data_IF_016643887681
#
_entry.id   IF_016643887681
#
_cell.length_a   1.000
_cell.length_b   1.000
_cell.length_c   1.000
_cell.angle_alpha   90.00
_cell.angle_beta   90.00
_cell.angle_gamma   90.00
#
_symmetry.space_group_name_H-M   'P 1'
#
loop_
_entity.id
_entity.type
_entity.pdbx_description
1 polymer ?
#
# COMPACT_ATOMS: atom_id res chain seq x y z
N UNK A 1 -0.87 12.92 -19.31
CA UNK A 1 -1.68 12.67 -17.87
C UNK A 1 -2.06 11.16 -17.92
N UNK A 2 -2.89 10.73 -18.83
CA UNK A 2 -3.40 9.23 -18.50
C UNK A 2 -2.12 8.39 -17.82
N UNK A 3 -1.17 8.33 -18.72
CA UNK A 3 0.01 7.16 -18.87
C UNK A 3 1.24 7.74 -17.19
N UNK A 4 0.54 8.51 -17.05
CA UNK A 4 1.65 9.23 -15.71
C UNK A 4 0.73 8.90 -14.56
N UNK A 5 -0.08 9.35 -14.66
CA UNK A 5 -1.42 8.49 -13.30
C UNK A 5 -1.27 6.99 -13.18
N UNK A 6 -1.31 6.55 -14.24
CA UNK A 6 -1.03 4.98 -14.56
C UNK A 6 -0.12 4.61 -13.74
N UNK A 7 0.49 5.22 -14.51
CA UNK A 7 2.28 4.85 -13.84
C UNK A 7 2.32 4.94 -12.08
N UNK A 8 1.93 6.14 -11.83
CA UNK A 8 2.21 6.42 -10.17
C UNK A 8 1.06 5.18 -9.51
N UNK A 9 -0.32 5.10 -9.97
CA UNK A 9 -1.33 3.93 -9.45
C UNK A 9 -0.41 2.60 -9.58
N UNK A 10 0.43 2.41 -10.35
CA UNK A 10 0.96 0.63 -10.62
C UNK A 10 1.79 0.65 -9.35
N UNK A 11 3.04 2.00 -9.19
CA UNK A 11 3.54 2.11 -8.69
C UNK A 11 3.63 1.95 -6.65
N UNK A 12 2.37 3.12 -6.66
CA UNK A 12 1.71 2.89 -5.30
C UNK A 12 0.87 1.72 -4.90
N UNK A 13 0.33 0.94 -5.59
CA UNK A 13 -0.09 -0.09 -5.53
C UNK A 13 1.00 -1.35 -4.98
N UNK A 14 1.48 -1.45 -5.92
CA UNK A 14 3.48 -2.22 -5.58
C UNK A 14 4.06 -1.87 -4.28
N UNK A 15 3.97 -0.32 -4.14
CA UNK A 15 4.74 -0.06 -2.59
C UNK A 15 3.68 -0.83 -1.17
N UNK A 16 2.10 -0.54 -1.51
CA UNK A 16 1.15 -0.96 -0.58
C UNK A 16 1.31 -2.09 -0.54
N UNK A 17 0.94 -3.24 -1.44
CA UNK A 17 1.00 -4.76 -1.29
C UNK A 17 2.48 -5.34 -1.00
N UNK A 18 3.29 -4.52 -0.80
CA UNK A 18 4.98 -5.31 -0.86
C UNK A 18 4.78 -4.39 0.87
N UNK A 19 4.33 -3.43 1.55
CA UNK A 19 3.97 -3.70 3.07
C UNK A 19 2.67 -4.63 3.75
N UNK A 20 1.72 -4.78 3.04
CA UNK A 20 0.94 -5.62 3.41
C UNK A 20 1.75 -7.17 3.60
N UNK A 21 2.48 -7.46 2.53
CA UNK A 21 3.04 -8.93 2.79
C UNK A 21 4.09 -8.88 3.78
N UNK A 22 4.68 -7.98 4.41
CA UNK A 22 5.96 -7.82 5.07
C UNK A 22 5.26 -8.24 6.53
N UNK A 23 4.20 -6.92 6.76
CA UNK A 23 3.70 -6.92 7.94
C UNK A 23 2.81 -8.22 7.91
N UNK A 24 2.12 -9.49 6.85
CA UNK A 24 1.88 -10.23 7.20
C UNK A 24 2.55 -11.19 8.01
N UNK A 25 4.12 -11.09 7.48
CA UNK A 25 4.88 -12.12 7.63
C UNK A 25 5.21 -12.19 9.36
N UNK A 26 4.74 -11.25 10.20
CA UNK A 26 4.91 -11.33 11.63
C UNK A 26 3.43 -10.93 12.52
N UNK A 27 2.03 -11.34 11.13
CA UNK A 27 0.73 -11.24 12.00
C UNK A 27 0.59 -12.53 12.37
N UNK A 28 -0.60 -12.63 13.51
CA UNK A 28 -1.33 -13.96 13.54
C UNK A 28 -1.81 -14.49 12.53
N UNK A 29 -2.13 -15.85 12.37
CA UNK A 29 -2.61 -16.74 10.99
C UNK A 29 -3.62 -15.73 10.56
N UNK A 30 -4.69 -16.03 11.41
CA UNK A 30 -5.83 -14.95 10.50
C UNK A 30 -5.32 -13.77 9.82
N UNK A 31 -4.65 -12.76 10.44
CA UNK A 31 -4.14 -11.33 10.05
C UNK A 31 -3.40 -11.91 9.19
N UNK A 32 -2.28 -12.53 8.74
CA UNK A 32 -1.50 -13.19 7.74
C UNK A 32 -2.68 -13.44 6.67
N UNK A 33 -3.36 -14.26 6.85
CA UNK A 33 -3.77 -14.78 5.61
C UNK A 33 -4.53 -13.47 4.72
N UNK A 34 -5.05 -12.77 5.86
CA UNK A 34 -5.83 -11.61 4.72
C UNK A 34 -4.78 -10.74 4.07
N UNK A 35 -4.44 -10.06 5.27
CA UNK A 35 -2.91 -9.41 4.65
C UNK A 35 -1.97 -10.11 3.50
N UNK A 36 -1.57 -11.42 3.58
CA UNK A 36 -1.46 -11.51 2.54
C UNK A 36 -2.03 -12.02 0.99
N UNK A 37 -3.32 -12.22 1.12
CA UNK A 37 -4.17 -11.98 0.04
C UNK A 37 -3.86 -10.41 -0.97
N UNK A 38 -4.51 -9.81 0.43
CA UNK A 38 -4.99 -8.31 0.11
C UNK A 38 -3.53 -8.20 -0.23
N UNK A 39 -2.23 -7.77 -0.04
CA UNK A 39 -0.86 -7.39 -0.53
C UNK A 39 -0.62 -8.25 -1.89
N UNK A 40 -0.75 -9.36 -2.37
CA UNK A 40 -0.81 -10.35 -3.41
C UNK A 40 -1.77 -9.33 -4.52
N UNK A 41 -3.01 -9.39 -4.14
CA UNK A 41 -4.03 -8.90 -5.10
C UNK A 41 -3.13 -7.45 -5.75
N UNK A 42 -3.14 -6.54 -4.93
CA UNK A 42 -2.14 -5.44 -4.73
C UNK A 42 -1.26 -5.56 -5.43
N UNK A 43 -0.27 -6.11 -5.22
CA UNK A 43 0.92 -6.43 -6.15
C UNK A 43 0.52 -6.99 -7.63
N UNK A 44 -0.35 -7.96 -8.07
CA UNK A 44 -0.92 -8.84 -9.01
C UNK A 44 -1.35 -7.41 -9.85
N UNK A 45 -2.39 -6.52 -9.41
CA UNK A 45 -3.23 -5.59 -9.98
C UNK A 45 -1.64 -4.24 -10.49
N UNK A 46 -1.09 -3.84 -9.67
CA UNK A 46 -0.26 -3.01 -9.72
C UNK A 46 0.80 -3.46 -10.94
N UNK A 47 1.22 -4.53 -11.01
CA UNK A 47 1.87 -5.13 -12.40
C UNK A 47 1.17 -5.12 -13.56
N UNK A 48 0.28 -5.54 -13.17
CA UNK A 48 -1.03 -5.47 -14.20
C UNK A 48 -1.31 -4.17 -15.34
N UNK A 49 -1.69 -3.10 -14.14
CA UNK A 49 -1.49 -1.68 -14.29
C UNK A 49 -0.37 -1.03 -15.09
N UNK A 50 0.86 -1.84 -14.94
CA UNK A 50 1.92 -1.30 -15.20
C UNK A 50 2.47 -1.63 -16.53
N UNK A 51 1.85 -3.03 -17.30
CA UNK A 51 1.78 -3.70 -18.14
C UNK A 51 0.63 -3.60 -19.36
N UNK A 52 -0.09 -2.76 -18.88
CA UNK A 52 -1.31 -2.72 -19.95
C UNK A 52 -0.96 -1.20 -20.31
N UNK A 53 -1.61 -1.28 -21.29
CA UNK A 53 -1.59 0.92 -22.08
C UNK A 53 -3.42 1.98 -21.05
N UNK A 54 -4.20 0.57 -20.34
CA UNK A 54 -4.63 1.13 -19.84
C UNK A 54 -4.88 0.84 -18.39
N UNK A 55 -5.84 1.64 -17.34
CA UNK A 55 -6.11 1.09 -16.08
C UNK A 55 -7.13 -0.08 -15.76
N UNK A 56 -6.79 -1.00 -15.27
CA UNK A 56 -7.09 -2.45 -15.72
C UNK A 56 -8.32 -2.22 -14.62
N UNK A 57 -10.07 -2.52 -14.60
CA UNK A 57 -10.65 -2.42 -13.95
C UNK A 57 -10.93 -1.31 -12.79
N UNK A 58 -11.13 0.03 -13.50
CA UNK A 58 -10.38 0.86 -12.31
C UNK A 58 -12.01 1.33 -11.27
N UNK A 59 -12.73 0.58 -11.43
CA UNK A 59 -14.28 0.82 -10.56
C UNK A 59 -13.82 -0.64 -9.71
N UNK A 60 -13.63 -1.33 -9.87
CA UNK A 60 -13.30 -2.75 -8.64
C UNK A 60 -12.01 -2.31 -8.08
N UNK A 61 -11.15 -1.84 -8.52
CA UNK A 61 -9.59 -1.20 -7.74
C UNK A 61 -10.10 -0.10 -7.26
N UNK A 62 -10.95 0.48 -7.15
CA UNK A 62 -11.35 1.53 -6.22
C UNK A 62 -12.08 1.30 -5.15
N UNK A 63 -13.10 0.90 -5.31
CA UNK A 63 -13.41 -0.49 -4.34
C UNK A 63 -12.65 -1.30 -3.55
N UNK A 64 -11.48 -1.82 -4.13
CA UNK A 64 -10.62 -2.67 -3.56
C UNK A 64 -9.81 -1.60 -2.33
N UNK A 65 -9.49 -0.86 -2.88
CA UNK A 65 -8.76 0.48 -2.39
C UNK A 65 -9.55 1.29 -1.14
N UNK A 66 -10.46 1.26 -1.63
CA UNK A 66 -11.52 2.10 -0.01
C UNK A 66 -11.52 0.85 0.70
N UNK A 67 -11.84 -0.61 0.48
CA UNK A 67 -12.06 -1.47 1.10
C UNK A 67 -10.81 -1.73 2.05
N UNK A 68 -9.63 -1.72 1.61
CA UNK A 68 -8.28 -1.74 2.50
C UNK A 68 -8.44 -0.96 3.37
N UNK A 69 -8.50 0.54 3.07
CA UNK A 69 -8.41 1.42 4.12
C UNK A 69 -9.70 1.42 5.03
N UNK A 70 -10.70 1.33 4.58
CA UNK A 70 -11.83 0.59 5.71
C UNK A 70 -11.17 -0.17 6.63
N UNK A 71 -10.99 -1.71 6.56
CA UNK A 71 -10.18 -2.23 6.82
C UNK A 71 -9.24 -2.38 8.00
N UNK A 72 -8.53 -1.04 7.64
CA UNK A 72 -7.38 -0.92 8.39
C UNK A 72 -8.31 -0.01 9.82
N UNK A 73 -8.89 1.16 9.64
CA UNK A 73 -9.70 2.23 10.53
C UNK A 73 -10.37 0.86 11.22
N UNK A 74 -11.41 -0.03 10.34
CA UNK A 74 -12.29 -0.80 11.35
C UNK A 74 -10.84 -1.84 12.51
N UNK A 75 -10.05 -2.12 11.97
CA UNK A 75 -8.40 -2.39 12.47
C UNK A 75 -7.86 -1.99 14.10
N UNK A 76 -7.72 -0.39 13.71
CA UNK A 76 -7.27 0.74 14.85
C UNK A 76 -8.60 1.08 15.62
N UNK A 77 -9.65 1.00 15.00
CA UNK A 77 -11.09 0.87 16.26
C UNK A 77 -11.08 0.13 17.24
N UNK A 78 -10.91 -1.21 16.93
CA UNK A 78 -11.07 -2.37 17.53
C UNK A 78 -9.77 -2.37 18.15
N UNK A 79 -8.58 -2.34 17.60
CA UNK A 79 -7.61 -2.11 18.91
C UNK A 79 -7.30 -0.83 19.91
N UNK A 80 -7.93 0.02 19.48
CA UNK A 80 -8.16 1.39 20.53
C UNK A 80 -9.17 0.76 21.19
N UNK A 81 -10.59 0.64 21.25
CA UNK A 81 -11.46 -0.12 21.84
C UNK A 81 -10.71 -1.23 22.58
N UNK A 82 -9.90 -2.38 22.38
CA UNK A 82 -9.77 -3.41 23.15
C UNK A 82 -8.77 -2.59 24.38
N UNK A 83 -8.06 -2.30 24.25
CA UNK A 83 -6.94 -1.43 24.67
C UNK A 83 -7.24 -0.26 26.01
N UNK A 84 -8.89 -0.02 26.02
CA UNK A 84 -9.37 1.08 27.10
C UNK A 84 -10.11 0.23 27.72
N UNK A 85 -10.92 -1.46 27.32
CA UNK A 85 -11.60 -2.34 28.50
C UNK A 85 -10.72 -2.74 28.83
N UNK A 86 -9.54 -3.20 28.82
CA UNK A 86 -8.39 -3.81 29.15
C UNK A 86 -6.96 -3.66 30.11
N UNK A 87 -7.59 -2.42 30.73
CA UNK A 87 -6.82 -1.80 32.32
C UNK A 87 -6.47 -2.69 33.09
N UNK A 88 -7.42 -3.31 33.31
CA UNK A 88 -7.18 -4.60 34.16
C UNK A 88 -6.94 -5.79 34.08
N UNK A 89 -6.96 -6.33 33.02
CA UNK A 89 -6.77 -7.78 32.74
C UNK A 89 -5.10 -8.07 31.57
N UNK A 90 -4.48 -8.26 32.10
CA UNK A 90 -2.78 -9.15 31.50
C UNK A 90 -3.42 -10.25 31.13
N UNK A 91 -3.60 -10.21 29.66
CA UNK A 91 -3.16 -11.71 29.10
C UNK A 91 -3.75 -11.40 27.80
N UNK A 92 -4.23 -10.42 27.10
CA UNK A 92 -4.72 -10.72 25.49
C UNK A 92 -3.66 -10.48 24.96
N UNK A 93 -2.65 -10.82 24.10
CA UNK A 93 -1.44 -10.50 23.08
C UNK A 93 -2.41 -9.30 21.99
N UNK A 94 -3.19 -8.29 22.80
CA UNK A 94 -3.00 -7.01 21.46
C UNK A 94 -2.54 -7.49 20.77
N UNK A 95 -3.03 -7.10 19.45
CA UNK A 95 -2.32 -7.44 18.20
C UNK A 95 -1.34 -6.00 17.31
N UNK A 96 -0.73 -5.78 18.63
CA UNK A 96 0.41 -4.71 18.17
C UNK A 96 0.82 -5.25 16.58
N UNK A 97 0.17 -4.71 15.83
CA UNK A 97 0.54 -4.29 14.43
C UNK A 97 1.62 -3.34 13.96
N UNK A 98 2.86 -2.88 13.82
CA UNK A 98 3.43 -1.72 14.19
C UNK A 98 2.86 -0.79 13.06
N UNK A 99 2.51 0.25 13.92
CA UNK A 99 1.55 1.26 13.50
C UNK A 99 2.34 2.26 12.33
N UNK A 100 3.82 2.22 12.12
CA UNK A 100 4.22 3.00 10.92
C UNK A 100 4.46 2.25 9.88
N UNK A 101 4.11 1.37 9.41
CA UNK A 101 4.11 0.28 8.52
C UNK A 101 2.71 0.36 7.87
N UNK A 102 1.83 0.15 8.94
CA UNK A 102 0.70 0.27 8.84
C UNK A 102 0.02 1.70 8.04
N UNK A 103 0.66 2.94 8.19
CA UNK A 103 -0.14 4.00 8.22
C UNK A 103 1.06 4.29 6.68
N UNK A 104 1.57 3.94 6.63
CA UNK A 104 2.12 3.91 5.45
C UNK A 104 1.48 3.29 3.83
N UNK A 105 1.06 2.31 4.62
CA UNK A 105 0.26 1.36 3.67
C UNK A 105 -1.07 2.19 3.35
N UNK A 106 -1.83 2.92 4.54
CA UNK A 106 -2.86 3.26 4.74
C UNK A 106 -2.87 4.56 3.35
N UNK A 107 -2.05 5.25 3.92
CA UNK A 107 -1.54 6.56 2.83
C UNK A 107 -1.59 6.56 1.42
N UNK A 108 -0.67 4.80 1.07
CA UNK A 108 -0.53 4.52 -0.51
C UNK A 108 -2.07 3.92 -1.25
N UNK A 109 -2.47 3.42 -0.49
CA UNK A 109 -3.94 3.05 -0.22
C UNK A 109 -4.94 4.42 -0.29
N UNK A 110 -4.82 5.21 0.21
CA UNK A 110 -5.70 6.65 0.39
C UNK A 110 -5.29 7.30 -0.99
N UNK A 111 -3.88 7.07 -1.44
CA UNK A 111 -3.77 7.88 -2.86
C UNK A 111 -3.80 7.33 -3.86
N UNK A 112 -3.92 5.62 -3.69
CA UNK A 112 -4.30 4.91 -5.33
C UNK A 112 -6.43 5.48 -4.95
N UNK A 113 -7.10 4.72 -4.16
CA UNK A 113 -8.36 5.59 -3.82
C UNK A 113 -8.95 6.77 -4.10
N UNK A 114 -8.06 7.94 -4.07
CA UNK A 114 -8.46 9.37 -4.71
C UNK A 114 -8.07 9.75 -5.95
N UNK A 115 -6.82 8.58 -6.99
CA UNK A 115 -6.32 8.93 -7.73
C UNK A 115 -7.35 7.63 -8.86
N UNK A 116 -7.80 6.82 -8.48
CA UNK A 116 -9.12 5.77 -9.14
C UNK A 116 -10.19 6.92 -9.27
N UNK A 117 -10.30 7.33 -7.81
CA UNK A 117 -11.89 8.14 -8.22
C UNK A 117 -11.30 9.31 -9.15
N UNK A 118 -10.55 10.00 -9.42
CA UNK A 118 -10.33 11.05 -10.28
C UNK A 118 -10.22 10.63 -11.39
N UNK A 119 -9.94 8.91 -12.20
CA UNK A 119 -9.82 8.40 -13.62
C UNK A 119 -11.44 7.79 -13.55
N UNK A 120 -12.13 7.37 -12.68
CA UNK A 120 -13.62 6.94 -13.03
C UNK A 120 -14.20 8.29 -13.03
N UNK A 121 -14.51 9.45 -12.50
CA UNK A 121 -15.18 10.26 -12.51
C UNK A 121 -14.85 10.93 -13.62
N UNK A 122 -13.74 10.82 -14.65
CA UNK A 122 -13.30 11.99 -15.76
C UNK A 122 -13.69 11.31 -16.63
N UNK A 123 -14.10 9.74 -16.62
CA UNK A 123 -14.78 8.52 -17.81
C UNK A 123 -12.90 8.89 -18.35
N UNK A 124 -13.55 8.13 -19.53
CA UNK A 124 -12.08 7.64 -20.67
C UNK A 124 -12.17 9.21 -21.47
N UNK A 125 -10.49 9.84 -21.23
CA UNK A 125 -10.28 10.76 -22.46
C UNK A 125 -10.40 10.51 -23.78
N UNK A 126 -11.15 11.41 -24.57
CA UNK A 126 -11.74 11.19 -26.08
C UNK A 126 -9.85 11.45 -27.32
N UNK A 127 -9.24 12.11 -26.28
CA UNK A 127 -7.89 11.78 -26.99
C UNK A 127 -6.38 11.48 -26.52
N UNK A 128 -5.81 10.55 -26.07
CA UNK A 128 -4.58 10.74 -25.52
C UNK A 128 -3.45 11.29 -26.45
N UNK A 129 -3.44 12.76 -25.37
CA UNK A 129 -2.18 13.43 -25.95
C UNK A 129 -0.71 12.95 -25.52
N UNK A 130 0.20 12.89 -26.37
CA UNK A 130 1.26 12.66 -26.22
C UNK A 130 2.32 13.26 -24.85
N UNK A 131 2.55 12.63 -23.86
CA UNK A 131 3.36 13.80 -22.88
C UNK A 131 4.56 14.28 -23.36
N UNK A 132 4.40 15.53 -22.68
CA UNK A 132 6.10 15.77 -23.26
C UNK A 132 6.77 15.07 -22.48
N UNK A 133 8.06 14.59 -22.75
CA UNK A 133 9.00 13.66 -22.48
C UNK A 133 9.71 13.83 -21.32
N UNK A 134 10.17 14.87 -20.40
CA UNK A 134 10.67 15.00 -19.78
C UNK A 134 10.11 15.53 -18.17
N UNK A 135 8.58 16.02 -18.22
CA UNK A 135 7.84 16.07 -17.63
C UNK A 135 7.31 14.95 -17.19
N UNK A 136 7.29 14.07 -18.15
CA UNK A 136 6.56 13.24 -17.78
C UNK A 136 7.94 11.91 -16.76
N UNK A 137 9.00 12.21 -17.37
CA UNK A 137 10.16 11.16 -16.80
C UNK A 137 10.37 12.24 -15.25
N UNK A 138 10.15 13.53 -15.63
CA UNK A 138 10.61 13.81 -13.93
C UNK A 138 9.01 13.25 -12.92
N UNK A 139 7.71 13.18 -13.20
CA UNK A 139 6.96 13.00 -12.67
C UNK A 139 7.02 11.31 -12.15
N UNK A 140 7.61 10.62 -12.79
CA UNK A 140 7.70 9.25 -13.02
C UNK A 140 8.72 8.96 -11.87
N UNK A 141 9.94 9.36 -11.87
CA UNK A 141 10.95 9.70 -10.93
C UNK A 141 10.58 9.62 -9.20
N UNK A 142 9.94 11.27 -10.06
CA UNK A 142 9.54 11.73 -8.33
C UNK A 142 8.64 10.91 -7.82
N UNK A 143 7.93 10.29 -8.66
CA UNK A 143 6.46 9.29 -8.20
C UNK A 143 7.37 7.66 -7.49
N UNK A 144 8.37 7.31 -8.22
CA UNK A 144 9.24 6.30 -7.31
C UNK A 144 9.74 6.47 -6.44
N UNK A 145 10.30 7.70 -6.49
CA UNK A 145 11.00 8.32 -5.41
C UNK A 145 10.14 7.94 -3.86
N UNK A 146 9.07 8.97 -4.35
CA UNK A 146 8.39 8.78 -2.59
C UNK A 146 7.94 7.67 -2.47
N UNK A 147 7.02 6.94 -3.45
CA UNK A 147 7.13 5.45 -2.89
C UNK A 147 7.96 4.80 -2.71
N UNK A 148 9.07 4.50 -2.94
CA UNK A 148 9.96 3.38 -2.59
C UNK A 148 10.62 4.33 -1.54
N UNK A 149 10.22 5.64 -1.12
CA UNK A 149 10.41 6.07 0.32
C UNK A 149 9.67 5.51 1.77
N UNK A 150 8.51 5.53 0.93
CA UNK A 150 7.83 5.46 1.87
C UNK A 150 8.14 3.76 2.62
N UNK A 151 8.22 2.88 0.83
CA UNK A 151 8.16 1.48 1.40
C UNK A 151 8.86 0.99 2.62
N UNK A 152 10.37 1.48 2.07
CA UNK A 152 11.29 1.44 2.56
C UNK A 152 11.52 1.59 3.76
N UNK A 153 11.10 2.72 4.39
CA UNK A 153 10.54 2.76 5.67
C UNK A 153 9.88 2.20 6.08
N UNK A 154 8.80 1.68 5.94
CA UNK A 154 7.61 1.02 6.55
C UNK A 154 8.05 -0.69 6.60
N UNK A 155 9.38 -1.28 5.58
CA UNK A 155 9.92 -2.09 5.37
C UNK A 155 10.79 -2.98 6.96
N UNK A 156 11.66 -1.40 6.83
CA UNK A 156 12.56 -0.99 8.12
C UNK A 156 12.05 -1.52 9.37
N UNK A 157 10.74 -1.04 9.36
CA UNK A 157 9.91 -1.03 10.94
C UNK A 157 9.26 -2.21 10.88
N UNK A 158 8.68 -3.10 9.29
CA UNK A 158 8.46 -4.24 10.05
C UNK A 158 10.02 -5.37 10.88
N UNK A 159 9.25 -6.50 11.65
CA UNK A 159 10.27 -7.65 12.31
C UNK A 159 11.64 -8.06 11.61
N UNK A 160 10.55 -8.44 10.11
CA UNK A 160 11.25 -8.91 9.22
C UNK A 160 12.68 -7.98 8.64
N UNK A 161 12.40 -6.60 8.29
CA UNK A 161 13.08 -5.69 8.01
C UNK A 161 14.27 -5.34 8.99
N UNK A 162 13.66 -5.52 10.03
CA UNK A 162 14.55 -5.25 11.41
C UNK A 162 15.74 -6.43 11.33
N UNK A 163 15.25 -7.11 11.11
CA UNK A 163 16.18 -8.98 11.09
C UNK A 163 17.20 -8.49 9.80
N UNK A 164 16.73 -8.14 8.54
CA UNK A 164 17.57 -7.93 7.20
C UNK A 164 18.66 -6.55 7.88
N UNK A 165 18.37 -5.67 8.54
CA UNK A 165 19.21 -4.70 8.72
C UNK A 165 20.32 -5.40 10.00
N UNK A 166 20.11 -6.41 10.81
CA UNK A 166 20.85 -6.96 11.73
C UNK A 166 21.81 -7.72 11.31
N UNK A 167 21.82 -8.45 10.25
CA UNK A 167 22.27 -9.53 9.26
C UNK A 167 23.30 -8.27 8.50
N UNK A 168 23.13 -7.49 8.09
CA UNK A 168 24.41 -6.71 7.26
C UNK A 168 25.28 -5.90 8.07
N UNK A 169 24.45 -5.65 10.02
CA UNK A 169 25.90 -5.13 10.32
C UNK A 169 27.20 -6.05 11.00
N UNK A 170 26.69 -7.52 11.17
CA UNK A 170 27.18 -8.66 11.38
C UNK A 170 28.28 -9.06 10.26
N UNK A 171 28.43 -8.55 9.21
CA UNK A 171 29.21 -8.57 7.98
C UNK A 171 30.93 -7.93 8.08
N UNK A 172 31.28 -7.19 8.73
CA UNK A 172 32.21 -6.64 8.52
C UNK A 172 32.88 -6.76 10.06
#
# INVERSE_FOLDING_TARGET
MATMVRTWLGLAALGAGLVHLAVAAGAPLAATLLLALLGALEVAWGVTALAREHVPVPRTALAGAVLGVAGWVVVLLLGAGAMSHMAGMSSVAAIALPALPMLGAAALDLACAASLAVVVRRGRPAVVRQPDVWPYLGGVVAGAAVVAGITSACLGATPVGALAMQGMDMGH
#
